data_IF_053297554636
#
_entry.id   IF_053297554636
#
_cell.length_a   1.000
_cell.length_b   1.000
_cell.length_c   1.000
_cell.angle_alpha   90.00
_cell.angle_beta   90.00
_cell.angle_gamma   90.00
#
_symmetry.space_group_name_H-M   'P 1'
#
loop_
_entity.id
_entity.type
_entity.pdbx_description
1 polymer ?
#
# COMPACT_ATOMS: atom_id res chain seq x y z
N UNK A 1 -1.96 -1.66 -28.94
CA UNK A 1 -3.19 -1.62 -28.47
C UNK A 1 -2.78 -1.77 -26.74
N UNK A 2 -2.90 -1.06 -25.89
CA UNK A 2 -2.80 -1.33 -24.23
C UNK A 2 -3.53 -1.76 -23.87
N UNK A 3 -3.07 -3.05 -22.96
CA UNK A 3 -4.46 -3.91 -22.79
C UNK A 3 -4.24 -3.74 -20.89
N UNK A 4 -5.74 -3.87 -20.53
CA UNK A 4 -5.41 -3.16 -19.01
C UNK A 4 -6.63 -3.84 -18.17
N UNK A 5 -6.26 -4.11 -17.08
CA UNK A 5 -6.57 -4.60 -16.33
C UNK A 5 -7.56 -3.76 -15.40
N UNK A 6 -8.95 -4.23 -14.53
CA UNK A 6 -9.67 -3.19 -13.85
C UNK A 6 -9.58 -3.87 -12.48
N UNK A 7 -9.43 -3.83 -11.57
CA UNK A 7 -9.45 -4.70 -10.16
C UNK A 7 -10.38 -3.69 -9.08
N UNK A 8 -11.16 -3.44 -9.07
CA UNK A 8 -12.38 -3.03 -7.78
C UNK A 8 -13.54 -3.65 -7.46
N UNK A 9 -13.57 -3.54 -5.97
CA UNK A 9 -14.92 -4.32 -5.16
C UNK A 9 -15.97 -4.09 -5.65
N UNK A 10 -16.22 -2.65 -6.42
CA UNK A 10 -17.28 -2.62 -6.46
C UNK A 10 -17.90 -2.50 -8.18
N UNK A 11 -18.79 -3.51 -8.36
CA UNK A 11 -19.33 -3.83 -10.02
C UNK A 11 -19.55 -3.00 -10.83
N UNK A 12 -20.16 -1.50 -10.17
CA UNK A 12 -20.92 -0.44 -11.06
C UNK A 12 -19.18 0.55 -11.22
N UNK A 13 -18.24 0.29 -10.85
CA UNK A 13 -17.27 1.32 -11.00
C UNK A 13 -16.72 0.54 -11.94
N UNK A 14 -16.53 -0.88 -11.87
CA UNK A 14 -15.75 -1.50 -13.13
C UNK A 14 -16.65 -1.86 -14.24
N UNK A 15 -17.63 -2.24 -14.49
CA UNK A 15 -18.27 -1.41 -15.70
C UNK A 15 -18.12 -0.29 -16.38
N UNK A 16 -18.12 0.40 -15.43
CA UNK A 16 -18.41 2.30 -16.07
C UNK A 16 -16.50 2.36 -16.68
N UNK A 17 -15.67 2.12 -16.09
CA UNK A 17 -14.50 2.08 -16.54
C UNK A 17 -13.90 1.30 -17.71
N UNK A 18 -14.66 -0.31 -17.62
CA UNK A 18 -14.67 -1.05 -18.86
C UNK A 18 -15.42 0.02 -20.15
N UNK A 19 -16.51 0.48 -20.16
CA UNK A 19 -17.39 1.27 -21.27
C UNK A 19 -16.31 1.92 -21.64
N UNK A 20 -16.46 3.17 -20.39
CA UNK A 20 -15.46 4.47 -21.20
C UNK A 20 -14.20 4.15 -21.68
N UNK A 21 -13.10 3.33 -21.13
CA UNK A 21 -11.95 3.11 -21.45
C UNK A 21 -12.15 2.40 -23.10
N UNK A 22 -13.37 1.43 -23.25
CA UNK A 22 -13.35 0.83 -24.53
C UNK A 22 -13.45 2.15 -25.72
N UNK A 23 -13.84 3.50 -25.32
CA UNK A 23 -14.39 4.35 -26.39
C UNK A 23 -12.85 4.82 -26.97
N UNK A 24 -11.85 4.66 -26.41
CA UNK A 24 -10.41 4.94 -27.02
C UNK A 24 -10.09 3.81 -27.58
N UNK A 25 -9.68 3.98 -29.03
CA UNK A 25 -9.34 2.42 -29.91
C UNK A 25 -7.70 1.78 -29.48
N UNK A 26 -6.74 2.85 -28.85
CA UNK A 26 -5.42 2.54 -27.94
C UNK A 26 -5.82 1.49 -26.89
N UNK A 27 -7.06 1.41 -25.98
CA UNK A 27 -7.20 0.77 -24.82
C UNK A 27 -7.57 -0.59 -24.87
N UNK A 28 -7.51 -1.81 -24.45
CA UNK A 28 -8.30 -2.96 -24.90
C UNK A 28 -7.96 -3.21 -23.32
N UNK A 29 -9.58 -3.54 -22.58
CA UNK A 29 -10.13 -4.28 -21.00
C UNK A 29 -9.42 -5.08 -20.92
N UNK A 30 -8.59 -6.44 -20.78
CA UNK A 30 -8.46 -7.67 -20.75
C UNK A 30 -9.28 -8.43 -19.39
N UNK A 31 -9.32 -7.89 -18.40
CA UNK A 31 -9.92 -8.22 -17.47
C UNK A 31 -10.52 -7.44 -16.55
N UNK A 32 -11.79 -7.44 -15.83
CA UNK A 32 -12.13 -6.67 -14.51
C UNK A 32 -12.60 -7.95 -13.58
N UNK A 33 -12.04 -7.23 -12.23
CA UNK A 33 -11.95 -8.41 -11.38
C UNK A 33 -12.62 -7.64 -10.19
N UNK A 34 -12.74 -8.19 -9.25
CA UNK A 34 -13.53 -7.61 -7.86
C UNK A 34 -12.67 -7.98 -6.29
N UNK A 35 -11.74 -8.66 -6.57
CA UNK A 35 -10.93 -9.17 -5.61
C UNK A 35 -9.52 -9.40 -5.99
N UNK A 36 -8.58 -9.16 -5.03
CA UNK A 36 -6.94 -9.39 -5.39
C UNK A 36 -6.86 -10.85 -5.33
N UNK A 37 -7.16 -11.81 -5.15
CA UNK A 37 -7.07 -13.20 -5.56
C UNK A 37 -7.37 -13.08 -6.93
N UNK A 38 -8.53 -12.66 -7.57
CA UNK A 38 -8.93 -12.52 -9.01
C UNK A 38 -7.83 -11.94 -9.67
N UNK A 39 -7.35 -11.21 -8.96
CA UNK A 39 -5.65 -10.12 -9.94
C UNK A 39 -5.05 -11.02 -10.32
N UNK A 40 -4.61 -11.91 -8.89
CA UNK A 40 -3.42 -12.91 -9.26
C UNK A 40 -3.78 -13.75 -10.60
N UNK A 41 -4.76 -14.80 -10.30
CA UNK A 41 -5.11 -15.41 -11.29
C UNK A 41 -5.86 -14.88 -12.55
N UNK A 42 -5.78 -13.76 -12.69
CA UNK A 42 -6.06 -13.31 -14.22
C UNK A 42 -4.82 -12.84 -14.96
N UNK A 43 -4.18 -12.41 -13.83
CA UNK A 43 -2.59 -11.79 -14.35
C UNK A 43 -1.47 -12.99 -14.99
N UNK A 44 -2.19 -14.23 -14.66
CA UNK A 44 -1.09 -15.12 -14.74
C UNK A 44 -1.74 -15.98 -16.01
N UNK A 45 -3.12 -15.51 -16.52
CA UNK A 45 -3.96 -15.58 -17.82
C UNK A 45 -3.58 -15.11 -18.99
N UNK A 46 -3.56 -13.82 -18.88
CA UNK A 46 -2.78 -12.59 -19.28
C UNK A 46 -2.82 -11.91 -19.24
N UNK A 47 -1.55 -11.35 -18.81
CA UNK A 47 -0.58 -10.18 -18.30
C UNK A 47 -1.03 -8.72 -19.29
N UNK A 48 -1.28 -8.02 -18.03
CA UNK A 48 -2.05 -6.29 -18.44
C UNK A 48 -0.80 -5.48 -18.75
N UNK A 49 -0.92 -4.56 -19.50
CA UNK A 49 0.57 -3.55 -19.36
C UNK A 49 0.41 -2.76 -18.54
N UNK A 50 -1.35 -2.27 -17.74
CA UNK A 50 -1.53 -1.74 -16.67
C UNK A 50 -2.65 -2.00 -15.76
N UNK A 51 -2.19 -1.72 -14.85
CA UNK A 51 -3.28 -2.13 -13.81
C UNK A 51 -4.28 -1.11 -13.26
N UNK A 52 -5.75 -0.64 -13.04
CA UNK A 52 -6.27 0.30 -12.35
C UNK A 52 -6.34 -0.59 -11.06
N UNK A 53 -5.87 -0.16 -9.94
CA UNK A 53 -6.21 -0.93 -8.78
C UNK A 53 -7.22 -0.18 -7.90
N UNK A 54 -7.90 -0.73 -7.33
CA UNK A 54 -8.28 -0.54 -6.06
C UNK A 54 -7.94 -0.80 -4.55
N UNK A 55 -7.61 -0.14 -3.51
CA UNK A 55 -6.80 -0.52 -2.56
C UNK A 55 -7.96 -0.92 -1.43
N UNK A 56 -9.07 -1.30 -1.57
CA UNK A 56 -9.96 -1.56 -0.59
C UNK A 56 -10.60 -2.72 -1.45
N UNK A 57 -10.19 -3.84 -1.31
CA UNK A 57 -10.65 -5.31 -1.76
C UNK A 57 -10.63 -6.44 -0.71
N UNK A 58 -12.01 -7.46 -1.04
CA UNK A 58 -11.85 -8.42 -0.48
C UNK A 58 -10.92 -9.00 -0.52
N UNK A 59 -10.48 -10.17 0.49
CA UNK A 59 -9.41 -11.24 0.40
C UNK A 59 -7.94 -10.70 0.35
N UNK A 60 -7.90 -9.99 -0.56
CA UNK A 60 -6.50 -9.22 -0.50
C UNK A 60 -6.72 -7.83 -0.91
N UNK A 61 -5.83 -6.81 -0.16
CA UNK A 61 -5.87 -5.25 -0.91
C UNK A 61 -5.13 -4.87 -1.46
N UNK A 62 -5.39 -3.92 -2.31
CA UNK A 62 -4.51 -3.45 -3.13
C UNK A 62 -3.37 -3.13 -2.92
N UNK A 63 -2.92 -2.62 -1.85
CA UNK A 63 -1.26 -2.58 -1.44
C UNK A 63 -0.46 -4.19 -1.31
N UNK A 64 -0.91 -4.72 -0.90
CA UNK A 64 -0.51 -6.25 -0.89
C UNK A 64 -0.42 -6.99 -2.22
N UNK A 65 -1.54 -6.46 -3.05
CA UNK A 65 -1.65 -7.03 -4.25
C UNK A 65 -0.75 -6.37 -5.30
N UNK A 66 -0.47 -4.78 -4.84
CA UNK A 66 0.89 -3.92 -5.84
C UNK A 66 2.44 -4.73 -5.43
N UNK A 67 2.43 -5.04 -4.11
CA UNK A 67 3.19 -5.76 -3.78
C UNK A 67 3.39 -6.90 -4.37
N UNK A 68 2.63 -8.21 -4.50
CA UNK A 68 2.98 -9.34 -5.46
C UNK A 68 3.21 -9.49 -7.09
N UNK A 69 2.11 -7.94 -7.41
CA UNK A 69 2.55 -7.52 -8.71
C UNK A 69 3.68 -7.37 -9.56
N UNK A 70 4.20 -6.32 -8.41
CA UNK A 70 5.74 -5.39 -8.52
C UNK A 70 6.65 -6.43 -8.22
N UNK A 71 6.55 -7.31 -7.37
CA UNK A 71 7.96 -8.68 -7.02
C UNK A 71 7.60 -9.95 -7.98
N UNK A 72 6.76 -10.06 -8.80
CA UNK A 72 6.32 -11.39 -9.50
C UNK A 72 6.74 -10.51 -11.17
N UNK A 73 5.95 -9.36 -11.38
CA UNK A 73 5.99 -8.80 -12.47
C UNK A 73 5.94 -7.23 -13.11
N UNK A 74 7.30 -6.99 -12.62
CA UNK A 74 7.93 -6.03 -12.39
C UNK A 74 7.69 -4.75 -13.33
N UNK A 75 7.52 -5.03 -15.04
CA UNK A 75 7.66 -4.50 -16.12
C UNK A 75 6.03 -3.96 -16.22
N UNK A 76 4.81 -4.71 -15.30
CA UNK A 76 3.58 -3.73 -15.29
C UNK A 76 3.49 -2.86 -14.24
N UNK A 77 2.10 -2.22 -14.92
CA UNK A 77 2.17 -1.27 -14.22
C UNK A 77 1.17 -1.12 -13.50
N UNK A 78 1.28 -0.33 -12.21
CA UNK A 78 0.05 -0.19 -11.45
C UNK A 78 -0.26 1.03 -11.14
N UNK A 79 -1.35 1.99 -11.35
CA UNK A 79 -1.77 2.90 -11.37
C UNK A 79 -2.90 2.67 -10.30
N UNK A 80 -2.94 2.94 -9.02
CA UNK A 80 -3.70 3.12 -7.60
C UNK A 80 -4.77 3.96 -8.10
N UNK A 81 -6.38 3.53 -7.96
CA UNK A 81 -7.59 4.30 -8.04
C UNK A 81 -8.40 4.46 -6.61
N UNK A 82 -8.41 5.39 -6.16
CA UNK A 82 -9.46 5.51 -4.40
C UNK A 82 -10.01 6.85 -4.05
N UNK A 83 -10.94 6.94 -3.80
CA UNK A 83 -11.93 7.95 -3.22
C UNK A 83 -11.47 8.87 -2.58
N UNK A 84 -10.49 8.89 -1.60
CA UNK A 84 -9.88 9.88 -0.83
C UNK A 84 -8.86 9.45 0.41
N UNK A 85 -8.60 8.17 0.77
CA UNK A 85 -7.69 7.71 1.68
C UNK A 85 -6.34 8.13 1.43
N UNK A 86 -5.82 8.98 1.96
CA UNK A 86 -4.31 9.40 2.12
C UNK A 86 -3.84 8.36 2.77
N UNK A 87 -4.25 7.69 3.26
CA UNK A 87 -4.21 6.17 4.07
C UNK A 87 -2.94 5.17 3.72
N UNK A 88 -3.39 4.92 2.76
CA UNK A 88 -2.47 4.27 1.47
C UNK A 88 -1.07 4.36 0.49
N UNK A 89 -1.04 5.68 0.33
CA UNK A 89 -0.25 6.72 -0.39
C UNK A 89 0.83 5.49 -0.15
N UNK A 90 1.75 6.56 0.76
CA UNK A 90 2.79 5.78 1.42
C UNK A 90 2.92 4.39 1.19
N UNK A 91 2.03 3.32 1.67
CA UNK A 91 2.39 1.85 1.30
C UNK A 91 2.16 1.90 -0.12
N UNK A 92 1.46 2.07 -1.06
CA UNK A 92 1.07 2.07 -2.60
C UNK A 92 2.45 2.48 -3.15
N UNK A 93 3.08 3.66 -3.01
CA UNK A 93 4.73 4.01 -3.14
C UNK A 93 6.10 2.92 -3.03
N UNK A 94 5.83 2.85 -1.85
CA UNK A 94 6.77 1.80 -1.41
C UNK A 94 6.55 0.42 -1.82
N UNK A 95 5.82 0.00 -2.27
CA UNK A 95 5.64 -1.55 -3.31
C UNK A 95 5.37 -1.02 -4.34
N UNK A 96 6.02 0.36 -5.18
CA UNK A 96 6.33 0.59 -6.72
C UNK A 96 4.74 0.63 -7.72
N UNK A 97 4.14 1.44 -6.66
CA UNK A 97 2.51 1.97 -7.41
C UNK A 97 2.75 3.29 -8.11
N UNK A 98 3.36 3.09 -9.64
CA UNK A 98 3.52 3.87 -10.83
C UNK A 98 2.80 4.70 -10.86
N UNK A 99 1.19 4.90 -10.43
CA UNK A 99 0.29 6.51 -10.04
C UNK A 99 -0.62 5.95 -9.09
N UNK A 100 -0.97 7.35 -8.64
CA UNK A 100 -1.87 7.36 -7.42
C UNK A 100 -2.89 8.41 -8.11
N UNK A 101 -3.84 8.00 -9.02
CA UNK A 101 -4.77 8.69 -8.95
C UNK A 101 -6.80 8.87 -7.84
N UNK A 102 -7.76 9.79 -7.88
CA UNK A 102 -8.83 9.76 -7.37
C UNK A 102 -9.83 8.95 -7.99
N UNK A 103 -10.51 8.40 -8.07
CA UNK A 103 -11.44 7.76 -8.33
C UNK A 103 -12.87 9.16 -9.07
N UNK A 104 -13.34 9.09 -9.99
CA UNK A 104 -13.99 10.49 -10.18
C UNK A 104 -12.76 11.37 -11.62
N UNK A 105 -11.81 11.04 -11.72
CA UNK A 105 -10.73 12.18 -12.87
C UNK A 105 -11.66 11.18 -13.81
N UNK A 106 -11.52 12.51 -14.99
CA UNK A 106 -11.94 12.40 -16.54
C UNK A 106 -10.99 11.49 -17.42
N UNK A 107 -11.95 10.66 -18.39
CA UNK A 107 -11.46 9.52 -19.00
C UNK A 107 -9.97 10.50 -19.48
N UNK A 108 -9.89 11.89 -20.05
CA UNK A 108 -8.56 12.25 -20.29
C UNK A 108 -7.48 12.31 -19.54
N UNK A 109 -7.69 12.67 -18.29
CA UNK A 109 -6.79 12.73 -17.16
C UNK A 109 -6.64 11.03 -16.73
N UNK A 110 -7.39 10.07 -17.04
CA UNK A 110 -7.06 8.56 -16.84
C UNK A 110 -6.45 8.31 -18.14
N UNK A 111 -6.62 8.40 -18.99
CA UNK A 111 -5.70 8.17 -20.57
C UNK A 111 -4.25 8.71 -20.25
N UNK A 112 -4.41 9.82 -19.97
CA UNK A 112 -2.69 10.47 -20.22
C UNK A 112 -2.05 9.79 -18.38
N UNK A 113 -2.71 9.32 -17.57
CA UNK A 113 -1.72 9.09 -16.64
C UNK A 113 -1.43 7.46 -17.33
N UNK A 114 -2.27 6.81 -17.91
CA UNK A 114 -2.06 5.17 -18.46
C UNK A 114 -0.84 5.46 -19.21
N UNK A 115 -0.96 6.91 -20.21
CA UNK A 115 0.33 6.49 -21.22
C UNK A 115 1.48 7.47 -20.69
N UNK A 116 1.54 8.16 -19.35
CA UNK A 116 2.61 8.56 -19.17
C UNK A 116 3.20 7.44 -18.44
N UNK A 117 2.53 6.72 -17.31
CA UNK A 117 3.14 5.19 -16.30
C UNK A 117 3.61 4.36 -17.48
N UNK A 118 3.33 4.20 -18.52
CA UNK A 118 3.75 3.15 -19.40
C UNK A 118 5.13 3.91 -19.98
N UNK A 119 5.32 5.29 -20.32
CA UNK A 119 6.21 5.96 -20.87
C UNK A 119 7.60 5.85 -19.68
N UNK A 120 7.44 5.45 -18.06
CA UNK A 120 8.32 5.19 -17.05
C UNK A 120 8.34 6.88 -16.50
N UNK A 121 6.97 7.52 -16.46
CA UNK A 121 6.68 8.37 -15.71
C UNK A 121 6.17 8.06 -14.65
N UNK A 122 5.85 9.09 -13.35
CA UNK A 122 4.79 8.92 -12.05
C UNK A 122 3.82 10.03 -12.63
N UNK A 123 2.25 9.55 -11.96
CA UNK A 123 1.55 10.56 -11.81
C UNK A 123 1.16 9.91 -10.71
N UNK A 124 1.02 11.13 -9.79
CA UNK A 124 0.16 11.94 -8.43
C UNK A 124 -0.33 12.91 -8.33
N UNK A 125 -1.55 12.86 -7.62
CA UNK A 125 -2.14 14.36 -7.88
C UNK A 125 -1.71 15.35 -6.68
N UNK A 126 -1.86 16.58 -6.66
CA UNK A 126 -0.81 17.40 -5.97
C UNK A 126 -0.82 17.07 -4.70
N UNK A 127 -1.99 17.15 -4.18
CA UNK A 127 -1.81 16.20 -2.71
C UNK A 127 -0.91 15.28 -2.30
N UNK A 128 -1.47 14.39 -2.95
CA UNK A 128 -0.46 12.88 -2.52
C UNK A 128 0.78 13.08 -3.18
N UNK A 129 1.31 13.85 -4.05
CA UNK A 129 2.98 14.48 -4.39
C UNK A 129 3.09 14.99 -3.12
N UNK A 130 2.79 16.16 -2.66
CA UNK A 130 2.94 16.75 -1.55
C UNK A 130 3.06 15.99 0.12
N UNK A 131 2.16 15.11 -0.18
CA UNK A 131 2.15 14.22 1.63
C UNK A 131 3.44 13.41 0.96
N UNK A 132 3.33 12.65 0.33
CA UNK A 132 4.81 11.48 -0.46
C UNK A 132 6.09 12.32 -0.47
N UNK A 133 6.21 13.64 -0.74
CA UNK A 133 7.52 14.42 -0.52
C UNK A 133 7.94 14.44 1.33
N UNK A 134 6.59 14.84 2.26
CA UNK A 134 6.68 15.16 3.28
C UNK A 134 7.17 13.74 4.01
N UNK A 135 6.71 12.60 3.77
CA UNK A 135 6.63 11.05 4.29
C UNK A 135 8.68 10.95 3.83
N UNK A 136 9.04 11.28 2.63
CA UNK A 136 10.68 11.03 2.13
C UNK A 136 11.17 11.70 3.00
N UNK A 137 10.78 13.26 3.39
CA UNK A 137 11.77 13.91 3.70
C UNK A 137 12.09 13.61 5.13
N UNK A 138 11.01 13.41 5.84
CA UNK A 138 10.79 12.95 7.46
C UNK A 138 11.49 11.33 7.37
N UNK A 139 11.86 10.57 6.55
CA UNK A 139 12.74 9.44 6.53
C UNK A 139 13.99 9.65 6.43
N UNK A 140 14.55 10.93 5.15
CA UNK A 140 15.30 11.12 5.35
C UNK A 140 16.41 11.66 6.39
N UNK A 141 15.71 12.37 6.50
CA UNK A 141 15.54 13.21 8.40
C UNK A 141 16.13 12.24 9.71
N UNK A 142 15.44 11.11 9.43
CA UNK A 142 15.68 9.87 10.72
C UNK A 142 16.68 9.34 10.14
N UNK A 143 16.98 9.14 9.03
CA UNK A 143 18.33 8.41 8.60
C UNK A 143 19.67 9.39 8.74
N UNK A 144 19.17 10.54 8.68
CA UNK A 144 20.53 11.40 9.00
C UNK A 144 21.15 11.45 10.36
N UNK A 145 19.87 11.28 11.32
CA UNK A 145 20.16 10.60 12.87
C UNK A 145 20.71 9.18 13.03
N UNK A 146 20.46 8.56 11.82
CA UNK A 146 20.73 6.96 12.59
C UNK A 146 22.28 6.72 12.39
N UNK A 147 22.94 7.30 11.69
CA UNK A 147 24.39 7.41 10.99
C UNK A 147 25.74 7.85 12.19
N UNK A 148 25.05 8.06 13.38
CA UNK A 148 25.80 8.13 14.73
C UNK A 148 25.48 7.71 15.91
N UNK A 149 24.75 6.39 15.43
CA UNK A 149 24.91 4.94 16.56
C UNK A 149 25.12 3.48 15.50
N UNK A 150 26.42 3.08 14.96
CA UNK A 150 26.64 1.90 14.51
C UNK A 150 27.16 1.21 16.44
N UNK A 151 26.02 0.13 16.81
CA UNK A 151 26.55 -0.34 17.73
C UNK A 151 25.36 -1.43 17.80
N UNK A 152 25.51 -2.69 17.06
CA UNK A 152 24.82 -3.73 17.85
C UNK A 152 23.31 -4.10 18.09
N UNK A 153 22.29 -4.20 17.62
CA UNK A 153 22.19 -5.28 16.69
C UNK A 153 20.64 -4.95 15.73
N UNK A 154 21.38 -5.78 14.29
CA UNK A 154 19.99 -6.03 13.29
C UNK A 154 18.77 -6.07 12.92
N UNK A 155 18.20 -5.25 14.20
CA UNK A 155 16.58 -5.21 13.89
C UNK A 155 16.20 -4.01 13.46
N UNK A 156 14.85 -4.32 12.40
CA UNK A 156 14.33 -3.09 11.37
C UNK A 156 14.38 -1.79 12.38
N UNK A 157 14.62 -0.53 12.06
CA UNK A 157 14.58 0.79 12.48
C UNK A 157 12.89 0.86 13.05
N UNK A 158 11.93 0.81 13.79
CA UNK A 158 10.72 1.40 14.51
C UNK A 158 10.77 2.57 14.16
N UNK A 159 9.32 3.14 14.27
CA UNK A 159 9.23 4.59 14.87
C UNK A 159 8.81 4.19 16.00
N UNK A 160 8.43 5.79 16.68
CA UNK A 160 7.80 6.05 17.63
C UNK A 160 6.18 5.32 17.85
N UNK A 161 5.63 6.10 16.78
CA UNK A 161 4.35 5.59 16.31
C UNK A 161 4.07 4.42 16.38
N UNK A 162 5.26 3.10 15.38
CA UNK A 162 5.01 2.01 15.46
C UNK A 162 4.77 1.32 16.91
N UNK A 163 5.87 1.85 17.62
CA UNK A 163 6.72 1.25 18.90
C UNK A 163 4.84 1.47 19.80
N UNK A 164 4.12 2.66 19.72
CA UNK A 164 3.13 2.76 20.53
C UNK A 164 2.18 1.87 20.17
N UNK A 165 2.22 1.53 18.84
CA UNK A 165 1.15 0.73 18.21
C UNK A 165 1.43 -0.75 18.20
N UNK A 166 2.75 -1.16 18.94
CA UNK A 166 3.32 -2.28 19.33
C UNK A 166 2.44 -2.61 20.73
N UNK A 167 3.24 -1.67 21.11
CA UNK A 167 2.50 -1.37 22.99
C UNK A 167 1.09 -1.87 22.92
N UNK A 168 0.07 -1.48 22.18
CA UNK A 168 -1.49 -1.50 22.54
C UNK A 168 -1.59 -2.70 21.88
N UNK A 169 -1.10 -3.34 21.19
CA UNK A 169 -1.33 -4.57 20.29
C UNK A 169 -0.97 -5.70 21.31
N UNK A 170 0.19 -5.63 22.43
CA UNK A 170 0.83 -6.67 23.18
C UNK A 170 -0.46 -6.42 24.60
N UNK A 171 -0.75 -5.28 24.62
CA UNK A 171 -2.20 -5.25 25.52
C UNK A 171 -3.38 -5.37 24.96
N UNK A 172 -3.85 -6.23 24.08
CA UNK A 172 -5.06 -6.78 23.62
C UNK A 172 -5.86 -5.74 22.67
N UNK A 173 -5.51 -4.71 22.84
CA UNK A 173 -6.35 -3.77 22.56
C UNK A 173 -6.67 -4.02 20.76
N UNK A 174 -7.67 -3.76 20.43
CA UNK A 174 -8.53 -3.97 18.98
C UNK A 174 -7.44 -2.39 18.18
N UNK A 175 -8.15 -2.32 16.95
CA UNK A 175 -7.56 -1.56 16.25
C UNK A 175 -8.45 -0.36 16.27
N UNK A 176 -9.78 -0.59 16.61
CA UNK A 176 -10.38 0.51 17.03
C UNK A 176 -10.07 1.43 17.91
N UNK A 177 -9.75 0.91 19.39
CA UNK A 177 -9.58 0.89 20.63
C UNK A 177 -7.86 1.72 20.30
N UNK A 178 -6.90 1.21 19.75
CA UNK A 178 -5.87 1.71 19.69
C UNK A 178 -6.14 3.25 18.48
N UNK A 179 -6.77 3.18 17.55
CA UNK A 179 -7.30 4.63 17.02
C UNK A 179 -7.96 5.39 17.68
N UNK A 180 -8.33 5.23 18.48
CA UNK A 180 -9.48 6.16 19.57
C UNK A 180 -8.42 6.88 20.61
N UNK A 181 -7.25 6.05 20.99
CA UNK A 181 -6.13 6.92 21.87
C UNK A 181 -5.09 7.34 20.94
N UNK A 182 -4.98 6.60 19.95
CA UNK A 182 -3.53 7.34 19.68
C UNK A 182 -3.79 8.19 18.11
N UNK A 183 -5.37 8.76 18.43
CA UNK A 183 -6.34 9.93 17.16
C UNK A 183 -6.00 9.27 16.17
N UNK A 184 -6.04 8.59 15.56
CA UNK A 184 -6.42 7.89 14.30
C UNK A 184 -7.38 7.19 14.22
N UNK A 185 -7.51 6.99 12.19
CA UNK A 185 -8.54 5.89 12.03
C UNK A 185 -8.31 5.00 12.34
N UNK A 186 -8.87 3.45 12.21
CA UNK A 186 -8.99 2.40 12.46
C UNK A 186 -8.57 1.62 11.35
N UNK A 187 -8.98 2.48 10.29
CA UNK A 187 -7.68 2.14 8.54
C UNK A 187 -6.25 2.64 8.85
N UNK A 188 -6.04 3.41 9.27
CA UNK A 188 -4.68 4.23 9.95
C UNK A 188 -4.06 2.85 10.97
N UNK A 189 -4.38 2.65 11.31
CA UNK A 189 -4.27 1.85 12.74
C UNK A 189 -3.89 -0.15 11.85
N UNK A 190 -4.61 -0.08 10.87
CA UNK A 190 -4.44 -1.92 10.10
C UNK A 190 -3.41 -1.72 8.96
N UNK A 191 -3.08 -0.26 8.72
CA UNK A 191 -1.99 0.00 7.75
C UNK A 191 -0.70 -0.08 8.56
N UNK A 192 -0.68 0.93 9.75
CA UNK A 192 0.31 0.69 10.25
C UNK A 192 0.97 -0.66 10.94
N UNK A 193 -0.32 -1.69 11.03
CA UNK A 193 0.12 -3.24 11.66
C UNK A 193 0.93 -3.92 10.41
N UNK A 194 0.22 -3.47 9.19
CA UNK A 194 0.74 -4.20 7.72
C UNK A 194 2.19 -4.31 8.12
N UNK A 195 2.90 -2.60 8.09
CA UNK A 195 3.87 -2.22 8.12
C UNK A 195 4.81 -2.79 9.39
N UNK A 196 4.49 -2.76 10.24
CA UNK A 196 5.31 -3.26 11.17
C UNK A 196 5.29 -5.11 11.24
N UNK A 197 4.37 -5.87 10.28
CA UNK A 197 4.63 -6.94 10.83
C UNK A 197 5.58 -7.58 9.50
N UNK A 198 5.47 -6.57 8.39
CA UNK A 198 6.33 -7.13 7.39
C UNK A 198 7.98 -6.63 7.87
N UNK A 199 7.71 -5.63 8.43
CA UNK A 199 8.93 -5.09 9.06
C UNK A 199 9.59 -5.66 10.03
N UNK A 200 9.10 -6.76 10.50
CA UNK A 200 9.03 -7.75 11.43
C UNK A 200 9.21 -8.95 11.58
N UNK A 201 8.98 -9.08 10.06
CA UNK A 201 8.85 -10.51 9.52
C UNK A 201 8.07 -11.46 10.35
N UNK A 202 6.64 -11.07 10.61
CA UNK A 202 5.94 -11.52 11.57
C UNK A 202 4.80 -11.85 10.87
N UNK A 203 3.91 -13.03 11.02
CA UNK A 203 2.96 -13.52 10.10
C UNK A 203 1.51 -12.63 10.34
N UNK A 204 1.57 -12.42 11.87
CA UNK A 204 0.41 -11.78 12.35
C UNK A 204 0.12 -11.34 14.05
N UNK A 205 -0.91 -10.48 13.99
CA UNK A 205 -0.96 -9.71 15.20
C UNK A 205 -0.31 -10.51 16.13
N UNK A 206 -0.75 -11.89 16.15
CA UNK A 206 -0.68 -13.12 17.97
C UNK A 206 0.68 -12.87 18.40
N UNK A 207 1.16 -13.04 16.86
CA UNK A 207 3.03 -13.19 16.58
C UNK A 207 3.59 -11.97 17.34
N UNK A 208 2.99 -10.95 16.84
CA UNK A 208 3.62 -9.26 17.15
C UNK A 208 3.54 -8.96 18.45
N UNK A 209 2.14 -9.34 19.41
CA UNK A 209 2.11 -9.37 21.05
C UNK A 209 3.18 -10.55 21.40
N UNK A 210 3.00 -11.49 21.03
CA UNK A 210 4.34 -12.67 21.79
C UNK A 210 5.57 -11.98 21.60
N UNK A 211 6.18 -11.11 20.24
CA UNK A 211 7.28 -11.06 20.18
C UNK A 211 7.75 -9.77 21.31
N UNK A 212 6.65 -8.77 21.23
CA UNK A 212 6.63 -7.96 22.17
C UNK A 212 6.95 -8.02 23.45
N UNK A 213 6.08 -8.70 24.13
CA UNK A 213 6.09 -9.21 25.68
C UNK A 213 7.67 -10.45 25.57
N UNK A 214 8.15 -11.14 24.72
CA UNK A 214 9.71 -11.77 25.00
C UNK A 214 10.45 -10.88 24.90
N UNK A 215 10.37 -9.53 24.49
CA UNK A 215 11.35 -8.39 24.32
C UNK A 215 11.47 -8.07 25.82
N UNK A 216 10.31 -7.14 26.22
CA UNK A 216 10.35 -6.68 27.73
C UNK A 216 10.95 -7.31 28.57
N UNK A 217 10.58 -8.53 28.70
CA UNK A 217 11.29 -9.36 29.77
C UNK A 217 12.79 -9.75 29.08
N UNK A 218 12.47 -9.95 27.99
CA UNK A 218 14.76 -9.65 27.94
C UNK A 218 15.42 -8.74 28.47
N UNK A 219 14.75 -7.46 27.80
CA UNK A 219 15.52 -6.02 28.71
C UNK A 219 15.43 -5.62 29.75
N UNK A 220 13.97 -6.41 30.71
CA UNK A 220 14.42 -6.49 31.94
C UNK A 220 15.13 -7.73 33.01
N UNK A 221 15.19 -8.54 32.21
CA UNK A 221 16.50 -9.46 32.50
C UNK A 221 18.05 -9.14 32.58
N UNK A 222 18.41 -7.70 31.86
CA UNK A 222 19.44 -7.72 31.41
C UNK A 222 20.00 -6.36 32.28
N UNK A 223 19.02 -5.66 33.05
CA UNK A 223 19.36 -4.80 33.74
C UNK A 223 19.05 -4.75 35.33
N UNK A 224 19.10 -6.21 35.67
CA UNK A 224 18.61 -6.91 37.30
C UNK A 224 19.56 -7.42 37.28
#
# INVERSE_FOLDING_TARGET
>A
MIKIMIADDQELIRESLKIILSTKEEFKVIATVGSGKEVIEAIRREQPDVILMDMRMPDMDGVHCTKFVKEVYPDVKVIVLTTFDDEYVYSALKYGASGYLLKGVSLDELSNAIKTVLQGGAIFNPNVASKAIRIFSQMAKNNVVTEKFQSQDDLPTLSNTEWKIIQQVAQGLSNKEIAEILKFTEGTIRNYLSVILDKLELRDRTQLAIWYIHREKAEQDDNG
#
